data_IF_783116017635
#
_entry.id   IF_783116017635
#
_cell.length_a   1.000
_cell.length_b   1.000
_cell.length_c   1.000
_cell.angle_alpha   90.00
_cell.angle_beta   90.00
_cell.angle_gamma   90.00
#
_symmetry.space_group_name_H-M   'P 1'
#
loop_
_entity.id
_entity.type
_entity.pdbx_description
1 polymer ?
#
# COMPACT_ATOMS: atom_id res chain seq x y z
N UNK A 1 -23.53 -9.99 -7.02
CA UNK A 1 -22.68 -10.24 -8.58
C UNK A 1 -21.43 -9.70 -8.40
N UNK A 2 -21.62 -8.31 -8.02
CA UNK A 2 -19.59 -7.98 -7.55
C UNK A 2 -18.92 -8.61 -6.69
N UNK A 3 -19.39 -8.48 -5.47
CA UNK A 3 -18.75 -9.28 -3.97
C UNK A 3 -18.72 -10.55 -4.39
N UNK A 4 -19.17 -11.40 -5.30
CA UNK A 4 -19.08 -12.41 -5.51
C UNK A 4 -17.81 -12.64 -6.85
N UNK A 5 -17.54 -11.80 -7.53
CA UNK A 5 -16.12 -11.95 -8.18
C UNK A 5 -15.17 -11.53 -7.35
N UNK A 6 -15.29 -10.80 -6.23
CA UNK A 6 -14.03 -10.44 -5.42
C UNK A 6 -14.33 -11.56 -4.89
N UNK A 7 -14.97 -12.25 -4.19
CA UNK A 7 -14.86 -13.46 -3.08
C UNK A 7 -14.14 -14.35 -4.59
N UNK A 8 -14.42 -15.21 -5.41
CA UNK A 8 -13.88 -15.78 -6.24
C UNK A 8 -12.48 -15.44 -6.94
N UNK A 9 -12.07 -14.32 -7.16
CA UNK A 9 -10.84 -13.84 -7.39
C UNK A 9 -10.24 -14.22 -6.14
N UNK A 10 -10.61 -13.78 -4.75
CA UNK A 10 -9.48 -14.19 -3.52
C UNK A 10 -9.47 -15.70 -3.37
N UNK A 11 -10.75 -16.48 -3.97
CA UNK A 11 -10.47 -17.96 -3.33
C UNK A 11 -9.52 -18.20 -4.47
N UNK A 12 -9.40 -18.19 -5.71
CA UNK A 12 -8.78 -18.38 -7.00
C UNK A 12 -7.22 -18.10 -6.44
N UNK A 13 -6.84 -16.94 -5.64
CA UNK A 13 -5.85 -16.57 -5.13
C UNK A 13 -5.29 -17.45 -4.10
N UNK A 14 -6.06 -17.29 -3.08
CA UNK A 14 -5.61 -18.79 -1.67
C UNK A 14 -5.55 -20.03 -2.48
N UNK A 15 -6.12 -20.49 -3.57
CA UNK A 15 -6.20 -21.65 -3.94
C UNK A 15 -4.29 -22.08 -4.59
N UNK A 16 -4.13 -21.01 -5.46
CA UNK A 16 -3.38 -20.96 -6.21
C UNK A 16 -1.21 -20.87 -5.29
N UNK A 17 -1.57 -20.75 -4.26
CA UNK A 17 -0.30 -21.02 -3.12
C UNK A 17 0.35 -19.37 -2.60
N UNK A 18 -0.49 -18.49 -1.83
CA UNK A 18 0.33 -17.51 -1.14
C UNK A 18 -0.74 -16.95 0.18
N UNK A 19 -0.66 -17.54 1.16
CA UNK A 19 -1.24 -16.73 1.97
C UNK A 19 -0.95 -15.39 2.40
N UNK A 20 0.25 -15.21 2.12
CA UNK A 20 0.89 -14.11 2.04
C UNK A 20 -0.07 -12.91 1.24
N UNK A 21 0.13 -13.39 -0.55
CA UNK A 21 -0.25 -12.52 -1.50
C UNK A 21 -1.64 -12.23 -1.00
N UNK A 22 -2.39 -13.44 -0.36
CA UNK A 22 -3.92 -13.17 0.22
C UNK A 22 -4.03 -11.95 0.98
N UNK A 23 -3.42 -11.87 2.24
CA UNK A 23 -3.48 -10.66 3.16
C UNK A 23 -3.14 -9.57 2.57
N UNK A 24 -1.91 -9.31 1.78
CA UNK A 24 -1.19 -8.29 1.55
C UNK A 24 -2.15 -7.59 0.28
N UNK A 25 -3.13 -8.71 -0.74
CA UNK A 25 -4.08 -7.95 -1.42
C UNK A 25 -5.50 -7.24 -0.38
N UNK A 26 -5.50 -8.13 0.53
CA UNK A 26 -6.83 -7.83 1.08
C UNK A 26 -6.17 -6.22 2.48
N UNK A 27 -4.58 -6.16 2.10
CA UNK A 27 -4.47 -5.18 3.39
C UNK A 27 -4.66 -3.81 2.63
N UNK A 28 -4.01 -3.99 0.98
CA UNK A 28 -4.44 -2.88 0.18
C UNK A 28 -5.79 -2.68 -0.77
N UNK A 29 -6.78 -3.50 -0.08
CA UNK A 29 -8.26 -3.00 -1.13
C UNK A 29 -8.80 -2.50 0.57
N UNK A 30 -8.34 -2.77 1.80
CA UNK A 30 -8.45 -1.99 2.97
C UNK A 30 -8.42 -0.57 3.29
N UNK A 31 -7.36 -0.49 2.91
CA UNK A 31 -6.84 0.67 2.50
C UNK A 31 -7.31 1.88 1.47
N UNK A 32 -7.10 1.27 -0.36
CA UNK A 32 -7.67 2.04 -1.13
C UNK A 32 -9.24 2.13 -1.32
N UNK A 33 -9.71 1.37 -0.99
CA UNK A 33 -10.84 1.01 -0.85
C UNK A 33 -12.01 1.41 0.08
N UNK A 34 -11.64 1.38 0.96
CA UNK A 34 -12.58 1.66 2.34
C UNK A 34 -11.71 3.36 3.13
N UNK A 35 -10.51 2.73 3.71
CA UNK A 35 -10.32 3.49 4.26
C UNK A 35 -9.96 5.23 3.25
N UNK A 36 -9.40 4.84 2.30
CA UNK A 36 -8.94 5.72 1.25
C UNK A 36 -10.41 6.94 0.93
N UNK A 37 -11.52 6.16 1.24
CA UNK A 37 -12.80 6.41 1.39
C UNK A 37 -13.48 7.70 2.43
N UNK A 38 -13.29 6.90 3.90
CA UNK A 38 -13.57 7.47 5.09
C UNK A 38 -12.53 8.17 5.73
N UNK A 39 -11.39 7.79 5.37
CA UNK A 39 -10.40 8.05 6.64
C UNK A 39 -10.27 9.56 6.77
N UNK A 40 -10.74 9.88 8.21
CA UNK A 40 -10.45 11.10 9.14
C UNK A 40 -8.70 11.14 9.59
N UNK A 41 -8.31 9.91 9.56
CA UNK A 41 -6.75 9.49 9.50
C UNK A 41 -6.22 9.58 8.10
N UNK A 42 -4.66 10.18 8.30
CA UNK A 42 -4.05 10.38 7.16
C UNK A 42 -3.15 9.18 7.62
N UNK A 43 -2.09 8.77 7.45
CA UNK A 43 -0.58 7.76 7.26
C UNK A 43 -0.98 6.39 7.29
N UNK A 44 -2.18 5.70 6.88
CA UNK A 44 -2.29 4.02 6.95
C UNK A 44 -1.31 3.95 5.61
N UNK A 45 -0.04 3.06 5.65
CA UNK A 45 0.34 2.51 4.54
C UNK A 45 1.04 1.00 4.62
N UNK A 46 -0.74 0.73 4.23
CA UNK A 46 -0.63 -1.01 4.08
C UNK A 46 -0.51 -1.32 3.01
N UNK A 47 -0.37 -0.58 1.78
CA UNK A 47 0.33 -0.63 0.47
C UNK A 47 1.53 -1.16 0.70
N UNK A 48 2.18 -0.19 1.19
CA UNK A 48 4.01 -0.36 1.94
C UNK A 48 3.68 -1.33 2.46
N UNK A 49 3.81 -1.92 3.46
CA UNK A 49 3.64 -3.16 4.21
C UNK A 49 3.10 -4.46 3.24
N UNK A 50 2.36 -4.49 2.16
CA UNK A 50 1.89 -5.15 1.68
C UNK A 50 3.13 -5.53 0.29
N UNK A 51 3.70 -4.30 -0.14
CA UNK A 51 4.50 -4.24 -1.23
C UNK A 51 6.16 -5.25 -0.53
N UNK A 52 6.29 -4.81 1.07
CA UNK A 52 7.21 -5.33 2.12
C UNK A 52 7.04 -6.67 1.34
N UNK A 53 6.20 -7.52 2.04
CA UNK A 53 5.37 -9.00 2.51
C UNK A 53 6.16 -9.59 0.94
N UNK A 54 5.02 -9.12 -0.10
CA UNK A 54 5.21 -9.69 -1.21
C UNK A 54 6.75 -9.81 -1.77
N UNK A 55 7.29 -8.68 -1.69
CA UNK A 55 9.04 -8.69 -2.17
C UNK A 55 10.00 -9.82 -1.84
N UNK A 56 9.80 -10.04 -0.19
CA UNK A 56 10.34 -10.49 0.61
C UNK A 56 9.92 -12.23 -0.02
N UNK A 57 8.85 -12.52 0.48
CA UNK A 57 8.18 -14.11 -0.13
C UNK A 57 8.13 -14.51 -1.05
N UNK A 58 8.55 -13.17 -2.37
CA UNK A 58 8.69 -13.58 -3.94
C UNK A 58 8.89 -13.06 -4.91
N UNK A 59 10.20 -12.40 -4.43
CA UNK A 59 11.13 -11.63 -4.52
C UNK A 59 10.63 -10.63 -6.07
N UNK A 60 11.31 -9.73 -6.64
CA UNK A 60 10.78 -8.76 -7.39
C UNK A 60 10.10 -7.82 -8.57
N UNK A 61 10.17 -9.95 -9.42
CA UNK A 61 9.31 -9.68 -10.77
C UNK A 61 7.75 -9.59 -10.04
N UNK A 62 7.66 -10.57 -9.25
CA UNK A 62 6.17 -11.24 -8.55
C UNK A 62 5.46 -9.71 -7.68
N UNK A 63 6.92 -8.90 -7.07
CA UNK A 63 6.70 -8.00 -6.44
C UNK A 63 6.01 -6.40 -7.68
N UNK A 64 6.43 -6.11 -8.32
CA UNK A 64 6.29 -5.44 -9.62
C UNK A 64 4.84 -5.81 -9.86
N UNK A 65 4.13 -7.01 -10.38
CA UNK A 65 3.65 -7.50 -10.85
C UNK A 65 2.45 -7.35 -9.55
N UNK A 66 2.69 -7.30 -8.86
CA UNK A 66 1.62 -6.74 -7.32
C UNK A 66 0.95 -5.13 -7.42
N UNK A 67 2.33 -4.64 -7.24
CA UNK A 67 1.90 -3.22 -7.37
C UNK A 67 1.03 -2.91 -8.67
N UNK A 68 1.04 -2.83 -9.83
CA UNK A 68 0.55 -2.90 -10.89
C UNK A 68 -0.64 -3.38 -11.00
N UNK A 69 -1.05 -4.85 -10.60
CA UNK A 69 -2.56 -5.62 -10.62
C UNK A 69 -3.31 -5.09 -9.78
N UNK A 70 -2.37 -5.74 -8.12
CA UNK A 70 -3.46 -5.55 -7.42
C UNK A 70 -3.30 -4.17 -6.68
N UNK A 71 -2.21 -3.31 -6.48
CA UNK A 71 -2.34 -1.87 -5.75
C UNK A 71 -2.95 -1.16 -6.28
N UNK A 72 -2.67 -1.15 -7.83
CA UNK A 72 -3.61 -0.06 -8.81
C UNK A 72 -4.66 -0.16 -9.53
N UNK A 73 -4.82 -1.32 -10.58
CA UNK A 73 -5.72 -1.68 -11.03
C UNK A 73 -6.96 -2.28 -10.31
N UNK A 74 -6.53 -3.34 -9.61
CA UNK A 74 -8.32 -3.77 -8.98
C UNK A 74 -8.50 -2.72 -7.90
N UNK A 75 -7.83 -1.96 -6.80
CA UNK A 75 -8.42 -0.77 -6.84
C UNK A 75 -9.24 0.32 -7.16
N UNK A 76 -8.87 0.40 -8.58
CA UNK A 76 -9.22 1.36 -9.70
C UNK A 76 -10.83 1.00 -10.12
N UNK A 77 -10.34 -0.40 -10.57
CA UNK A 77 -11.69 -0.85 -10.81
C UNK A 77 -12.78 -1.36 -9.83
N UNK A 78 -12.49 -1.68 -8.62
CA UNK A 78 -13.82 -1.69 -7.48
C UNK A 78 -13.88 -0.36 -6.76
N UNK A 79 -13.18 0.92 -6.84
CA UNK A 79 -14.24 2.28 -6.93
C UNK A 79 -14.41 2.79 -7.83
N UNK A 80 -14.28 2.41 -9.17
CA UNK A 80 -14.80 2.81 -10.23
C UNK A 80 -16.35 2.06 -10.39
N UNK A 81 -16.65 0.91 -9.66
CA UNK A 81 -17.82 0.41 -9.46
C UNK A 81 -18.80 0.50 -7.85
N UNK A 82 -18.38 0.96 -7.09
CA UNK A 82 -18.75 1.58 -6.02
C UNK A 82 -19.25 2.97 -6.54
N UNK A 83 -18.22 3.79 -6.99
CA UNK A 83 -18.85 5.17 -7.46
C UNK A 83 -18.56 6.00 -6.49
N UNK A 84 -19.57 6.84 -5.95
CA UNK A 84 -19.59 8.14 -5.59
C UNK A 84 -20.42 7.32 -3.71
N UNK A 85 -20.40 6.29 -3.45
CA UNK A 85 -20.94 6.03 -2.72
C UNK A 85 -20.00 5.77 -1.81
N UNK A 86 -20.28 6.27 -0.45
CA UNK A 86 -19.33 5.95 0.74
C UNK A 86 -18.24 7.11 0.66
N UNK A 87 -18.34 8.23 -0.22
CA UNK A 87 -17.17 8.99 0.39
C UNK A 87 -17.38 9.98 1.32
N UNK A 88 -16.57 9.76 2.31
CA UNK A 88 -16.28 11.20 3.10
C UNK A 88 -15.50 11.90 3.29
N UNK A 89 -14.27 11.26 2.61
CA UNK A 89 -12.64 12.00 2.14
C UNK A 89 -13.26 12.99 1.17
N UNK A 90 -12.86 14.79 0.99
CA UNK A 90 -12.85 15.42 0.42
C UNK A 90 -12.02 15.23 -0.96
N UNK A 91 -10.61 14.46 -0.71
CA UNK A 91 -9.28 14.12 -0.97
C UNK A 91 -9.25 12.99 -2.63
N UNK A 92 -10.36 12.26 -1.95
CA UNK A 92 -10.25 10.83 -2.84
C UNK A 92 -11.00 10.67 -4.05
N UNK A 93 -9.83 10.35 -4.83
CA UNK A 93 -9.85 10.69 -6.27
C UNK A 93 -10.18 8.97 -6.71
N UNK A 94 -11.10 8.68 -7.17
CA UNK A 94 -11.58 7.36 -8.47
C UNK A 94 -10.42 6.65 -9.08
N UNK A 95 -10.02 7.87 -9.64
CA UNK A 95 -9.09 7.56 -10.45
C UNK A 95 -7.45 8.04 -9.78
N UNK A 96 -6.98 7.97 -8.93
CA UNK A 96 -5.42 7.81 -8.65
C UNK A 96 -4.69 7.36 -9.93
N UNK A 97 -4.73 7.25 -10.93
CA UNK A 97 -3.71 6.59 -11.82
C UNK A 97 -2.60 8.03 -11.56
N UNK A 98 -1.41 7.77 -10.96
CA UNK A 98 -0.28 8.89 -10.75
C UNK A 98 0.92 8.55 -10.40
N UNK A 99 2.18 9.58 -10.05
CA UNK A 99 3.61 9.36 -9.77
C UNK A 99 3.15 8.51 -8.61
N UNK A 100 2.71 8.03 -7.76
CA UNK A 100 2.61 6.99 -6.73
C UNK A 100 2.53 5.95 -6.99
N UNK A 101 2.21 5.23 -8.50
CA UNK A 101 2.38 4.07 -8.95
C UNK A 101 4.12 3.56 -8.93
N UNK A 102 4.84 5.10 -9.84
CA UNK A 102 6.29 4.77 -10.29
C UNK A 102 6.95 4.40 -8.94
N UNK A 103 6.96 5.43 -7.63
CA UNK A 103 6.86 4.99 -6.61
C UNK A 103 6.83 3.60 -5.69
N UNK A 104 5.87 3.07 -5.73
CA UNK A 104 5.69 1.87 -4.99
C UNK A 104 5.83 0.54 -6.56
N UNK A 105 6.46 0.92 -7.38
CA UNK A 105 7.24 0.01 -8.01
C UNK A 105 8.98 0.43 -7.93
N UNK A 106 9.58 1.57 -7.63
CA UNK A 106 10.75 1.68 -7.42
C UNK A 106 11.02 1.25 -5.44
N UNK A 107 9.85 1.22 -4.87
CA UNK A 107 10.06 0.48 -3.43
C UNK A 107 10.37 -0.82 -2.98
N UNK A 108 9.65 -1.80 -5.13
CA UNK A 108 9.98 -3.08 -4.83
C UNK A 108 11.30 -3.13 -5.09
N UNK A 109 11.83 -2.28 -5.80
CA UNK A 109 13.38 -2.64 -5.54
C UNK A 109 14.45 -2.26 -4.85
N UNK A 110 14.11 -1.41 -3.98
CA UNK A 110 14.58 -0.97 -2.49
C UNK A 110 14.56 -2.19 -1.81
N UNK A 111 13.22 -3.03 -1.45
CA UNK A 111 13.05 -3.70 -0.59
C UNK A 111 14.19 -5.06 -0.97
N UNK A 112 13.80 -5.55 -2.09
CA UNK A 112 14.97 -6.66 -2.43
C UNK A 112 16.05 -6.45 -2.76
N UNK A 113 16.57 -5.36 -2.39
CA UNK A 113 18.23 -4.53 -2.43
C UNK A 113 18.29 -4.98 -1.06
N UNK A 114 17.39 -4.71 0.12
CA UNK A 114 17.23 -4.85 1.42
C UNK A 114 16.87 -6.05 2.07
N UNK A 115 16.37 -7.03 1.40
CA UNK A 115 16.00 -8.37 1.82
C UNK A 115 16.80 -8.95 2.71
N UNK A 116 17.56 -8.37 3.51
CA UNK A 116 18.94 -9.65 4.19
C UNK A 116 18.61 -8.48 5.74
N UNK A 117 18.17 -7.66 6.08
CA UNK A 117 17.52 -6.82 6.85
C UNK A 117 16.06 -7.51 7.25
N UNK A 118 15.77 -6.95 8.93
CA UNK A 118 14.70 -6.76 9.63
C UNK A 118 13.73 -6.29 8.96
N UNK A 119 12.28 -6.54 9.16
CA UNK A 119 10.99 -6.06 8.31
C UNK A 119 11.12 -4.54 8.53
N UNK A 120 11.36 -4.66 10.17
CA UNK A 120 11.44 -3.12 10.82
C UNK A 120 12.01 -2.09 9.98
N UNK A 121 13.75 -2.59 9.70
CA UNK A 121 14.30 -1.57 9.04
C UNK A 121 13.96 -1.33 7.65
N UNK A 122 13.37 -2.24 7.15
CA UNK A 122 13.16 -2.23 5.68
C UNK A 122 11.97 -1.18 5.74
N UNK A 123 10.92 -1.27 6.34
CA UNK A 123 9.91 -0.16 6.94
C UNK A 123 10.31 1.25 7.33
N UNK A 124 10.98 1.08 7.67
CA UNK A 124 11.96 2.70 7.97
C UNK A 124 12.47 3.53 6.99
N UNK A 125 13.12 2.59 6.02
CA UNK A 125 13.77 2.91 4.56
C UNK A 125 12.71 3.67 3.88
N UNK A 126 11.64 2.56 4.10
CA UNK A 126 10.90 2.54 2.93
C UNK A 126 9.61 3.66 3.30
N UNK A 127 9.39 4.07 4.72
CA UNK A 127 8.62 5.66 4.76
C UNK A 127 9.42 6.79 4.21
N UNK A 128 10.69 6.25 5.12
CA UNK A 128 11.34 7.83 4.42
C UNK A 128 11.62 8.07 3.12
N UNK A 129 11.60 6.90 2.39
CA UNK A 129 11.72 7.04 1.11
C UNK A 129 10.23 7.90 -0.21
N UNK A 130 9.35 7.16 0.83
CA UNK A 130 7.90 7.63 0.12
C UNK A 130 7.42 8.81 0.65
N UNK A 131 8.26 9.45 2.19
CA UNK A 131 7.69 10.71 2.81
C UNK A 131 8.29 11.67 1.49
N UNK A 132 9.94 11.27 1.75
CA UNK A 132 10.61 12.45 0.89
C UNK A 132 10.26 12.54 -0.97
N UNK A 133 10.24 11.32 -1.65
CA UNK A 133 9.31 11.21 -2.78
C UNK A 133 8.02 12.16 -3.18
N UNK A 134 7.20 11.98 -1.66
CA UNK A 134 5.57 12.77 -1.83
C UNK A 134 6.02 13.79 -1.86
N UNK A 135 6.92 14.48 -0.71
CA UNK A 135 7.09 16.35 -0.72
C UNK A 135 7.71 17.00 -2.14
N UNK A 136 8.83 16.14 -2.59
CA UNK A 136 9.24 16.26 -3.66
C UNK A 136 8.48 16.54 -4.94
N UNK A 137 7.27 15.77 -5.12
CA UNK A 137 6.21 15.82 -5.92
C UNK A 137 5.40 17.02 -5.49
N UNK A 138 4.88 16.83 -4.36
CA UNK A 138 4.20 18.30 -4.11
C UNK A 138 4.80 19.51 -4.14
N UNK A 139 5.92 19.65 -4.29
CA UNK A 139 6.64 20.94 -4.57
C UNK A 139 6.71 21.35 -5.60
N UNK A 140 6.86 20.25 -6.61
CA UNK A 140 6.36 20.19 -8.20
C UNK A 140 5.12 20.49 -8.86
N UNK A 141 4.67 20.22 -8.07
CA UNK A 141 2.88 20.70 -8.54
C UNK A 141 2.56 21.69 -7.82
N UNK A 142 2.31 22.32 -6.39
CA UNK A 142 1.90 23.20 -5.64
C UNK A 142 3.27 24.00 -5.76
N UNK A 143 2.72 25.53 -6.35
CA UNK A 143 3.51 26.99 -5.86
C UNK A 143 3.56 27.21 -4.57
N UNK A 144 2.72 27.07 -3.76
CA UNK A 144 2.87 27.09 -1.59
C UNK A 144 2.25 25.69 -1.06
N UNK A 145 3.29 24.90 -1.51
CA UNK A 145 3.35 23.76 -0.91
C UNK A 145 4.04 23.52 0.42
N UNK A 146 3.01 23.75 1.52
CA UNK A 146 3.24 23.69 2.90
C UNK A 146 3.19 21.58 3.61
N UNK A 147 4.39 21.81 3.94
CA UNK A 147 4.70 20.22 4.40
C UNK A 147 3.86 19.87 5.81
N UNK A 148 2.50 18.50 5.55
CA UNK A 148 2.23 18.49 6.59
C UNK A 148 2.99 17.14 7.75
N UNK A 149 3.61 17.97 8.38
CA UNK A 149 4.71 17.72 9.68
C UNK A 149 3.97 16.30 10.72
N UNK A 150 2.60 16.93 10.61
CA UNK A 150 2.05 16.05 12.27
C UNK A 150 1.52 14.91 11.32
N UNK A 151 1.16 14.70 9.91
CA UNK A 151 0.31 14.02 9.27
C UNK A 151 1.38 12.89 8.98
N UNK A 152 3.05 13.49 8.84
CA UNK A 152 4.09 12.31 8.74
C UNK A 152 4.52 11.57 9.89
N UNK A 153 4.10 12.39 10.71
CA UNK A 153 5.00 11.53 12.21
C UNK A 153 4.23 10.81 12.60
N UNK A 154 2.35 11.42 12.81
CA UNK A 154 1.38 10.23 13.29
C UNK A 154 1.71 8.76 12.22
N UNK A 155 1.44 9.06 10.70
CA UNK A 155 2.04 7.98 9.63
C UNK A 155 3.09 7.13 10.21
N UNK A 156 3.89 7.64 10.40
CA UNK A 156 5.69 7.18 10.39
C UNK A 156 5.22 5.56 11.85
N UNK A 157 4.90 6.78 13.09
CA UNK A 157 4.46 6.38 14.42
C UNK A 157 3.59 4.67 13.98
N UNK A 158 2.33 5.37 13.76
CA UNK A 158 1.32 3.86 13.24
C UNK A 158 1.86 3.07 12.54
N UNK A 159 2.73 3.61 11.45
CA UNK A 159 2.83 1.83 10.71
C UNK A 159 4.23 1.47 11.23
N UNK A 160 5.55 2.32 11.56
CA UNK A 160 6.34 1.54 12.57
C UNK A 160 5.71 0.47 13.52
N UNK A 161 5.15 1.12 14.39
CA UNK A 161 4.21 0.25 15.78
C UNK A 161 3.48 -1.07 14.92
N UNK A 162 2.88 -0.77 14.14
CA UNK A 162 1.88 -1.79 13.37
C UNK A 162 2.82 -3.14 12.70
N UNK A 163 4.49 -2.44 12.46
CA UNK A 163 5.55 -3.64 12.20
C UNK A 163 6.07 -4.10 13.49
N UNK A 164 6.24 -3.34 14.24
CA UNK A 164 6.62 -3.49 15.77
C UNK A 164 5.84 -4.93 16.45
N UNK A 165 4.74 -4.26 16.76
CA UNK A 165 3.68 -5.02 17.30
C UNK A 165 3.28 -6.31 16.89
N UNK A 166 3.09 -6.62 15.67
CA UNK A 166 2.85 -7.62 15.06
C UNK A 166 3.98 -8.43 14.20
N UNK A 167 5.12 -7.92 14.75
CA UNK A 167 6.96 -8.31 13.70
C UNK A 167 6.77 -10.39 14.03
N UNK A 168 6.46 -10.85 14.77
CA UNK A 168 6.05 -12.04 14.95
C UNK A 168 5.06 -13.11 13.65
N UNK A 169 4.34 -12.05 13.36
CA UNK A 169 3.16 -12.73 12.89
C UNK A 169 4.13 -12.14 11.65
N UNK A 170 4.25 -10.99 11.00
CA UNK A 170 5.17 -11.05 9.79
C UNK A 170 6.23 -12.12 9.27
N UNK A 171 7.03 -12.35 10.26
CA UNK A 171 7.92 -13.02 10.33
C UNK A 171 7.19 -14.65 9.96
N UNK A 172 6.77 -14.71 10.68
CA UNK A 172 5.71 -16.54 10.37
C UNK A 172 5.30 -16.43 8.85
N UNK A 173 4.93 -15.26 7.80
CA UNK A 173 4.38 -15.10 6.54
C UNK A 173 5.84 -15.38 5.59
N UNK A 174 6.69 -15.00 6.44
CA UNK A 174 7.81 -14.63 5.36
C UNK A 174 8.86 -16.47 5.26
#
# INVERSE_FOLDING_TARGET
>A
MYFSILAVILIIISLIGGFVIVLASFLVLFEKCLFGRIAIIQGIEFTTISTILVVLAYGPAIGVLFCICISMILPAIINNMIGEKWVANKDFSVFSIGFGNVVDILCVFIIHFLRGFDIFWIMVVMLLFKHISGNIIGKFKETNFIVDYLGLIISVLFNLGAVFFFHSFWLSLL
#
